data_IF_044618580103
#
_entry.id   IF_044618580103
#
_cell.length_a   1.000
_cell.length_b   1.000
_cell.length_c   1.000
_cell.angle_alpha   90.00
_cell.angle_beta   90.00
_cell.angle_gamma   90.00
#
_symmetry.space_group_name_H-M   'P 1'
#
loop_
_entity.id
_entity.type
_entity.pdbx_description
1 polymer ?
#
# COMPACT_ATOMS: atom_id res chain seq x y z
N UNK A 1 0.49 6.64 -8.40
CA UNK A 1 0.32 7.38 -7.39
C UNK A 1 1.53 8.12 -7.08
N UNK A 2 3.15 7.40 -7.40
CA UNK A 2 4.54 8.00 -6.95
C UNK A 2 4.39 9.32 -7.46
N UNK A 3 4.37 9.30 -9.15
CA UNK A 3 4.07 10.61 -9.79
C UNK A 3 3.36 11.19 -9.87
N UNK A 4 2.09 11.10 -9.09
CA UNK A 4 1.31 12.42 -9.01
C UNK A 4 1.48 12.93 -7.71
N UNK A 5 1.97 12.19 -6.61
CA UNK A 5 2.28 12.49 -5.43
C UNK A 5 4.06 13.40 -6.04
N UNK A 6 4.66 12.92 -6.72
CA UNK A 6 5.88 13.97 -7.39
C UNK A 6 5.40 15.30 -7.81
N UNK A 7 4.56 15.36 -8.44
CA UNK A 7 3.95 16.79 -9.41
C UNK A 7 3.57 17.40 -8.34
N UNK A 8 3.01 16.59 -7.07
CA UNK A 8 2.22 17.58 -6.12
C UNK A 8 2.80 18.20 -5.69
N UNK A 9 3.91 17.33 -5.54
CA UNK A 9 5.34 18.18 -4.15
C UNK A 9 5.70 19.34 -5.01
N UNK A 10 5.96 19.38 -6.45
CA UNK A 10 7.11 20.45 -6.74
C UNK A 10 5.53 21.45 -7.45
N UNK A 11 4.52 21.25 -7.46
CA UNK A 11 3.03 21.97 -8.12
C UNK A 11 2.50 22.02 -7.28
N UNK A 12 1.73 22.26 -5.99
CA UNK A 12 1.12 22.22 -4.99
C UNK A 12 -0.28 22.78 -5.68
N UNK A 13 -0.19 24.07 -6.28
CA UNK A 13 -0.86 25.01 -6.69
C UNK A 13 -1.56 24.60 -7.78
N UNK A 14 -0.91 23.69 -8.72
CA UNK A 14 -0.92 23.12 -10.26
C UNK A 14 -0.92 24.46 -11.44
N UNK A 15 -0.15 25.58 -10.78
CA UNK A 15 0.32 26.30 -11.71
C UNK A 15 1.30 25.97 -13.66
N UNK A 16 1.84 24.60 -12.96
CA UNK A 16 2.77 24.17 -14.09
C UNK A 16 1.51 23.27 -15.33
N UNK A 17 1.13 22.78 -14.42
CA UNK A 17 -0.29 21.96 -14.72
C UNK A 17 -0.94 22.79 -16.16
N UNK A 18 -1.31 24.88 -15.60
CA UNK A 18 -2.06 25.02 -16.07
C UNK A 18 -1.62 26.17 -17.66
N UNK A 19 -0.46 25.23 -17.89
CA UNK A 19 0.50 25.82 -19.08
C UNK A 19 0.18 24.56 -20.21
N UNK A 20 -0.56 24.14 -19.82
CA UNK A 20 -0.94 22.26 -21.03
C UNK A 20 -1.99 22.31 -21.20
N UNK A 21 -2.50 22.09 -22.33
CA UNK A 21 -4.02 21.69 -22.88
C UNK A 21 -3.72 20.30 -22.63
N UNK A 22 -4.64 19.52 -21.53
CA UNK A 22 -5.02 18.19 -21.51
C UNK A 22 -6.65 18.38 -21.74
N UNK A 23 -6.85 18.87 -22.41
CA UNK A 23 -8.36 18.94 -22.75
C UNK A 23 -8.75 17.55 -23.54
N UNK A 24 -7.70 17.00 -23.99
CA UNK A 24 -7.66 15.15 -24.78
C UNK A 24 -7.66 14.59 -23.65
N UNK A 25 -7.27 14.59 -22.32
CA UNK A 25 -7.18 13.51 -21.39
C UNK A 25 -8.85 13.24 -20.72
N UNK A 26 -8.80 11.90 -21.18
CA UNK A 26 -10.35 11.57 -20.50
C UNK A 26 -10.41 10.36 -19.48
N UNK A 27 -9.70 9.88 -19.16
CA UNK A 27 -9.19 8.79 -18.30
C UNK A 27 -7.69 8.70 -17.47
N UNK A 28 -7.73 8.55 -16.45
CA UNK A 28 -6.49 8.70 -15.80
C UNK A 28 -6.33 7.05 -14.94
N UNK A 29 -5.50 6.30 -14.97
CA UNK A 29 -5.54 4.92 -14.56
C UNK A 29 -4.23 5.04 -13.31
N UNK A 30 -4.35 4.33 -12.37
CA UNK A 30 -3.66 4.44 -11.15
C UNK A 30 -3.51 2.80 -10.77
N UNK A 31 -1.83 2.11 -10.61
CA UNK A 31 -1.90 1.59 -10.17
C UNK A 31 -0.25 1.34 -9.18
N UNK A 32 -0.17 -0.11 -9.06
CA UNK A 32 0.90 -0.70 -8.41
C UNK A 32 1.38 -0.18 -6.98
N UNK A 33 0.39 1.08 -6.16
CA UNK A 33 0.32 0.93 -4.79
C UNK A 33 -1.50 1.83 -4.35
N UNK A 34 -1.69 1.51 -3.48
CA UNK A 34 -2.78 2.93 -2.92
C UNK A 34 -3.21 4.15 -3.36
N UNK A 35 -3.47 4.99 -3.55
CA UNK A 35 -3.18 6.28 -3.37
C UNK A 35 -4.04 6.74 -2.29
N UNK A 36 -3.33 7.87 -1.73
CA UNK A 36 -4.31 8.85 -0.28
C UNK A 36 -4.90 9.50 -1.09
N UNK A 37 -5.65 9.74 -0.22
CA UNK A 37 -6.91 10.54 -0.36
C UNK A 37 -6.86 12.01 -0.60
N UNK A 38 -5.93 12.66 0.57
CA UNK A 38 -5.43 13.67 -0.12
C UNK A 38 -4.53 14.14 -1.41
N UNK A 39 -3.62 12.96 -1.85
CA UNK A 39 -3.39 12.92 -3.24
C UNK A 39 -4.57 13.27 -4.28
N UNK A 40 -5.32 11.99 -3.67
CA UNK A 40 -6.74 12.24 -5.17
C UNK A 40 -7.67 13.22 -5.09
N UNK A 41 -7.92 14.21 -4.42
CA UNK A 41 -8.29 15.32 -4.17
C UNK A 41 -7.66 16.34 -4.62
N UNK A 42 -6.40 16.16 -4.52
CA UNK A 42 -5.65 17.39 -4.73
C UNK A 42 -5.81 16.83 -6.74
N UNK A 43 -5.68 15.88 -7.64
CA UNK A 43 -5.48 15.90 -8.39
C UNK A 43 -6.67 15.87 -9.26
N UNK A 44 -8.08 15.78 -8.28
CA UNK A 44 -9.33 15.81 -9.24
C UNK A 44 -9.51 17.77 -8.96
N UNK A 45 -9.12 17.70 -7.53
CA UNK A 45 -9.10 19.67 -8.16
C UNK A 45 -8.40 20.60 -8.96
N UNK A 46 -7.10 20.02 -9.28
CA UNK A 46 -6.29 20.25 -10.42
C UNK A 46 -6.19 19.84 -11.92
N UNK A 47 -6.69 18.63 -12.16
CA UNK A 47 -6.60 17.85 -13.32
C UNK A 47 -8.89 18.08 -13.64
N UNK A 48 -9.10 18.03 -12.88
CA UNK A 48 -11.29 17.96 -12.97
C UNK A 48 -10.97 16.61 -13.33
N UNK A 49 -10.57 15.31 -13.50
CA UNK A 49 -10.81 14.25 -13.45
C UNK A 49 -10.39 13.10 -12.71
N UNK A 50 -11.50 11.99 -12.38
CA UNK A 50 -11.24 11.35 -10.81
C UNK A 50 -10.43 10.03 -11.33
N UNK A 51 -9.44 9.65 -11.31
CA UNK A 51 -8.84 8.75 -11.41
C UNK A 51 -9.00 7.52 -10.66
N UNK A 52 -9.08 6.27 -12.12
CA UNK A 52 -9.87 4.83 -11.82
C UNK A 52 -8.52 4.43 -11.23
N UNK A 53 -8.46 3.88 -9.90
CA UNK A 53 -7.27 2.87 -9.43
C UNK A 53 -7.68 1.74 -9.98
N UNK A 54 -6.79 0.92 -10.11
CA UNK A 54 -6.68 -1.14 -10.75
C UNK A 54 -6.30 -1.44 -10.14
N UNK A 55 -6.14 -2.61 -10.00
CA UNK A 55 -4.94 -4.10 -9.23
C UNK A 55 -4.40 -4.93 -10.04
N UNK A 56 -3.57 -5.17 -9.94
CA UNK A 56 -2.87 -5.80 -10.96
C UNK A 56 -2.09 -6.66 -9.89
N UNK A 57 -1.07 -7.94 -10.90
CA UNK A 57 0.00 -8.35 -9.96
C UNK A 57 0.84 -8.69 -11.58
N UNK A 58 2.55 -8.58 -11.36
CA UNK A 58 3.35 -9.59 -12.33
C UNK A 58 2.67 -10.55 -12.67
N UNK A 59 2.06 -12.10 -12.13
CA UNK A 59 1.80 -12.41 -12.00
C UNK A 59 0.57 -13.22 -13.22
N UNK A 60 -0.35 -11.80 -12.51
CA UNK A 60 -1.43 -11.42 -14.14
C UNK A 60 -1.23 -11.10 -15.02
N UNK A 61 0.07 -9.97 -15.26
CA UNK A 61 0.35 -9.51 -16.67
C UNK A 61 -0.81 -8.51 -17.24
N UNK A 62 -1.89 -8.55 -16.31
CA UNK A 62 -3.28 -7.74 -16.76
C UNK A 62 -3.96 -7.34 -15.28
N UNK A 63 -4.83 -5.79 -14.95
CA UNK A 63 -5.81 -5.89 -14.14
C UNK A 63 -6.45 -6.90 -13.98
N UNK A 64 -6.39 -7.30 -12.57
CA UNK A 64 -7.67 -8.00 -12.11
C UNK A 64 -8.92 -7.33 -11.93
N UNK A 65 -8.87 -6.21 -11.07
CA UNK A 65 -9.49 -5.26 -10.65
C UNK A 65 -9.61 -3.96 -11.52
N UNK A 66 -10.52 -3.51 -11.96
CA UNK A 66 -10.81 -2.00 -12.52
C UNK A 66 -11.98 -1.82 -12.77
N UNK A 67 -12.23 -0.56 -12.72
CA UNK A 67 -13.46 -0.12 -13.53
C UNK A 67 -13.16 -0.17 -15.22
N UNK A 68 -14.47 -0.42 -15.83
CA UNK A 68 -14.20 -0.40 -17.66
C UNK A 68 -15.03 0.52 -17.98
N UNK A 69 -14.90 2.22 -17.62
CA UNK A 69 -15.55 2.97 -18.42
C UNK A 69 -16.38 2.91 -19.76
N UNK A 70 -15.76 2.06 -20.67
CA UNK A 70 -16.28 2.00 -22.01
C UNK A 70 -17.02 0.68 -22.49
N UNK A 71 -16.85 -0.54 -21.04
CA UNK A 71 -18.06 -1.39 -21.19
C UNK A 71 -19.07 -1.22 -20.32
N UNK A 72 -19.06 -0.54 -19.42
CA UNK A 72 -20.44 -0.28 -18.38
C UNK A 72 -20.06 1.13 -17.83
N UNK A 73 -21.00 1.53 -17.14
CA UNK A 73 -21.62 2.61 -16.13
C UNK A 73 -21.30 2.54 -15.03
N UNK A 74 -20.46 2.99 -13.98
CA UNK A 74 -20.19 2.49 -12.80
C UNK A 74 -19.50 4.10 -12.16
N UNK A 75 -20.06 4.36 -10.98
CA UNK A 75 -18.95 5.06 -10.33
C UNK A 75 -17.88 4.75 -9.63
N UNK A 76 -16.86 5.84 -9.98
CA UNK A 76 -15.87 5.59 -9.21
C UNK A 76 -15.43 5.77 -7.25
N UNK A 77 -15.25 4.79 -6.88
CA UNK A 77 -15.77 4.89 -5.84
C UNK A 77 -13.89 4.96 -4.89
N UNK A 78 -13.99 6.43 -4.38
CA UNK A 78 -12.54 6.60 -4.20
C UNK A 78 -11.70 5.28 -3.36
N UNK A 79 -10.56 5.49 -3.35
CA UNK A 79 -9.48 4.18 -2.85
C UNK A 79 -9.96 2.53 -3.05
N UNK A 80 -11.12 2.47 -4.27
CA UNK A 80 -11.25 1.23 -4.54
C UNK A 80 -10.89 0.96 -5.67
N UNK A 81 -10.17 -0.30 -6.14
CA UNK A 81 -9.31 -0.76 -7.17
C UNK A 81 -10.35 -1.23 -8.22
N UNK A 82 -11.92 -1.01 -7.94
CA UNK A 82 -12.74 -1.57 -8.89
C UNK A 82 -14.02 -2.75 -8.60
N UNK A 83 -14.17 -3.58 -9.96
CA UNK A 83 -15.01 -4.65 -9.50
C UNK A 83 -13.78 -5.39 -10.43
N UNK A 84 -14.65 -6.38 -10.11
CA UNK A 84 -13.51 -8.33 -10.90
C UNK A 84 -13.36 -7.72 -12.46
N UNK A 85 -12.36 -7.96 -13.02
CA UNK A 85 -12.85 -7.86 -14.78
C UNK A 85 -13.32 -9.17 -15.00
N UNK A 86 -13.65 -8.85 -16.52
CA UNK A 86 -13.86 -10.27 -17.48
C UNK A 86 -12.92 -11.27 -17.49
N UNK A 87 -12.92 -12.27 -16.93
CA UNK A 87 -12.15 -13.82 -16.35
C UNK A 87 -11.89 -14.33 -15.54
N UNK A 88 -12.04 -13.27 -14.23
CA UNK A 88 -11.18 -13.34 -12.80
C UNK A 88 -12.57 -13.05 -11.85
N UNK A 89 -13.01 -14.60 -11.14
CA UNK A 89 -13.84 -14.63 -9.44
C UNK A 89 -12.99 -14.16 -8.80
N UNK A 90 -13.32 -13.11 -8.03
CA UNK A 90 -12.35 -12.42 -6.66
C UNK A 90 -13.50 -13.05 -5.77
N UNK A 91 -12.85 -13.11 -4.91
CA UNK A 91 -13.47 -13.84 -3.17
C UNK A 91 -11.93 -13.12 -2.33
N UNK A 92 -13.22 -13.15 -1.28
CA UNK A 92 -12.39 -12.43 0.14
C UNK A 92 -12.36 -13.61 1.03
N UNK A 93 -11.31 -14.18 1.37
CA UNK A 93 -11.84 -15.49 2.10
C UNK A 93 -11.04 -15.11 3.90
N UNK A 94 -11.60 -16.37 4.93
CA UNK A 94 -10.75 -15.91 5.84
C UNK A 94 -9.89 -17.00 6.18
N UNK A 95 -9.12 -17.10 6.99
CA UNK A 95 -8.15 -17.82 7.30
C UNK A 95 -8.39 -19.71 6.96
N UNK A 96 -9.34 -20.02 7.35
CA UNK A 96 -10.18 -21.36 7.15
C UNK A 96 -10.47 -21.59 5.28
N UNK A 97 -10.68 -20.68 4.83
CA UNK A 97 -11.05 -20.73 3.55
C UNK A 97 -12.40 -20.41 3.01
N UNK A 98 -13.40 -19.78 3.91
CA UNK A 98 -14.59 -19.57 3.85
C UNK A 98 -14.86 -18.47 3.40
N UNK A 99 -15.69 -17.65 2.08
CA UNK A 99 -16.15 -16.79 1.79
C UNK A 99 -16.50 -15.71 3.16
N UNK A 100 -16.24 -14.47 3.05
CA UNK A 100 -16.54 -13.80 3.96
C UNK A 100 -17.54 -12.64 3.28
N UNK A 101 -18.86 -12.20 4.03
CA UNK A 101 -19.55 -11.61 4.10
C UNK A 101 -19.39 -10.04 3.85
N UNK A 102 -19.52 -9.08 3.34
CA UNK A 102 -19.38 -7.87 2.78
C UNK A 102 -18.66 -7.08 3.88
N UNK A 103 -17.94 -6.06 3.37
CA UNK A 103 -17.44 -5.21 4.71
C UNK A 103 -15.85 -5.88 5.65
N UNK A 104 -16.30 -7.33 5.10
CA UNK A 104 -14.93 -7.60 6.21
C UNK A 104 -13.92 -7.79 5.43
N UNK A 105 -12.56 -7.92 6.12
CA UNK A 105 -11.82 -7.59 5.80
C UNK A 105 -10.74 -9.72 5.42
N UNK A 106 -10.03 -9.91 4.83
CA UNK A 106 -9.35 -11.35 3.99
C UNK A 106 -8.69 -11.22 3.20
N UNK A 107 -8.30 -12.57 2.89
CA UNK A 107 -7.03 -12.81 1.98
C UNK A 107 -7.97 -12.66 0.90
N UNK A 108 -7.18 -11.83 -0.40
CA UNK A 108 -8.05 -12.08 -1.73
C UNK A 108 -7.08 -12.90 -1.96
N UNK A 109 -8.24 -13.87 -3.23
CA UNK A 109 -8.09 -15.10 -3.69
C UNK A 109 -9.14 -15.17 -4.54
N UNK A 110 -8.19 -15.87 -5.78
CA UNK A 110 -9.03 -15.80 -7.24
C UNK A 110 -8.98 -17.37 -7.72
N UNK A 111 -10.35 -17.64 -8.10
CA UNK A 111 -11.14 -18.73 -8.61
C UNK A 111 -10.12 -19.06 -9.62
N UNK A 112 -9.41 -20.70 -9.46
CA UNK A 112 -8.90 -20.87 -10.68
C UNK A 112 -9.97 -21.86 -11.91
N UNK A 113 -9.78 -21.95 -12.92
CA UNK A 113 -8.58 -21.42 -13.50
C UNK A 113 -8.50 -20.12 -13.90
N UNK A 114 -7.44 -19.52 -13.98
CA UNK A 114 -7.48 -18.33 -14.22
C UNK A 114 -7.04 -18.00 -15.79
N UNK A 115 -7.59 -16.74 -15.98
CA UNK A 115 -7.69 -16.29 -17.91
C UNK A 115 -6.06 -16.65 -18.50
N UNK A 116 -6.15 -16.83 -19.58
CA UNK A 116 -4.48 -17.04 -20.70
C UNK A 116 -3.76 -15.71 -20.77
N UNK A 117 -2.70 -16.16 -20.26
CA UNK A 117 -1.68 -15.00 -20.28
C UNK A 117 -1.68 -14.71 -18.77
N UNK A 118 -1.61 -15.14 -17.38
CA UNK A 118 -1.57 -15.40 -16.11
C UNK A 118 -0.37 -16.23 -16.14
N UNK A 119 0.64 -16.06 -14.72
CA UNK A 119 1.19 -17.04 -14.42
C UNK A 119 0.78 -19.01 -14.76
N UNK A 120 1.79 -19.08 -15.44
CA UNK A 120 1.85 -20.55 -15.71
C UNK A 120 2.83 -21.28 -14.48
N UNK A 121 3.87 -20.26 -14.06
CA UNK A 121 4.82 -21.09 -13.17
C UNK A 121 6.14 -20.36 -13.08
N UNK A 122 6.50 -21.10 -12.14
CA UNK A 122 8.01 -19.98 -11.59
C UNK A 122 9.16 -21.31 -12.61
N UNK A 123 10.03 -20.83 -13.17
CA UNK A 123 11.14 -21.29 -14.17
C UNK A 123 12.07 -22.02 -12.92
N UNK A 124 12.09 -23.34 -13.04
CA UNK A 124 12.85 -24.30 -12.43
C UNK A 124 12.39 -24.56 -11.24
N UNK A 125 11.18 -24.06 -10.39
CA UNK A 125 10.60 -23.96 -9.31
C UNK A 125 9.19 -24.06 -8.77
N UNK A 126 8.93 -25.38 -9.63
CA UNK A 126 7.21 -25.63 -8.91
C UNK A 126 7.06 -25.46 -7.97
N UNK A 127 7.95 -25.99 -6.78
CA UNK A 127 7.36 -26.25 -5.68
C UNK A 127 7.29 -24.73 -5.12
N UNK A 128 7.91 -23.95 -5.26
CA UNK A 128 7.88 -22.73 -4.49
C UNK A 128 6.72 -21.60 -5.74
N UNK A 129 6.15 -22.35 -6.92
CA UNK A 129 4.59 -21.96 -7.27
C UNK A 129 3.58 -22.26 -6.80
N UNK A 130 3.65 -23.86 -6.66
CA UNK A 130 2.05 -24.29 -5.76
C UNK A 130 2.52 -23.67 -4.33
N UNK A 131 3.39 -23.89 -3.81
CA UNK A 131 3.39 -23.14 -2.04
C UNK A 131 2.87 -21.60 -1.98
N UNK A 132 3.53 -21.01 -2.66
CA UNK A 132 3.18 -19.64 -2.85
C UNK A 132 2.33 -19.01 -3.08
N UNK A 133 1.37 -19.94 -4.19
CA UNK A 133 0.32 -19.57 -4.34
C UNK A 133 -1.21 -20.19 -4.74
N UNK A 134 -1.17 -21.57 -4.39
CA UNK A 134 -2.18 -22.57 -5.10
C UNK A 134 -2.11 -23.50 -3.83
N UNK A 135 -1.42 -23.10 -2.82
CA UNK A 135 -1.45 -24.63 -1.39
C UNK A 135 -2.55 -24.29 -0.57
N UNK A 136 -2.18 -22.74 -0.25
CA UNK A 136 -2.89 -22.39 1.45
C UNK A 136 -4.12 -22.38 0.79
N UNK A 137 -4.91 -22.12 -0.15
CA UNK A 137 -6.40 -21.90 -0.77
C UNK A 137 -6.77 -23.02 -1.44
N UNK A 138 -6.74 -24.04 -1.73
CA UNK A 138 -7.47 -25.44 -2.78
C UNK A 138 -8.56 -25.10 -4.00
N UNK A 139 -8.06 -24.96 -5.63
CA UNK A 139 -8.57 -24.11 -6.25
C UNK A 139 -8.65 -22.77 -6.40
N UNK A 140 -7.73 -22.03 -5.79
CA UNK A 140 -7.72 -20.74 -5.25
C UNK A 140 -6.56 -20.34 -5.53
N UNK A 141 -5.93 -19.18 -6.55
CA UNK A 141 -4.81 -18.75 -6.22
C UNK A 141 -5.08 -17.72 -5.68
N UNK A 142 -3.57 -18.07 -4.52
CA UNK A 142 -3.65 -16.97 -3.37
C UNK A 142 -3.08 -15.38 -4.14
N UNK A 143 -3.54 -14.45 -3.41
CA UNK A 143 -2.46 -13.06 -4.33
C UNK A 143 -1.56 -12.94 -3.21
N UNK A 144 -1.38 -12.74 -2.14
CA UNK A 144 -0.73 -12.55 -0.72
C UNK A 144 -1.37 -11.04 -0.44
N UNK A 145 -2.30 -10.58 -0.83
CA UNK A 145 -2.81 -9.17 -0.44
C UNK A 145 -4.13 -9.38 0.23
N UNK A 146 -4.55 -8.37 1.54
CA UNK A 146 -5.73 -8.51 2.02
C UNK A 146 -6.76 -7.12 1.30
N UNK A 147 -8.31 -7.62 1.32
CA UNK A 147 -8.68 -6.91 0.84
C UNK A 147 -10.06 -6.83 1.38
N UNK A 148 -10.85 -5.83 1.00
CA UNK A 148 -12.76 -5.45 1.90
C UNK A 148 -13.39 -5.87 0.86
N UNK A 149 -14.55 -6.32 0.32
CA UNK A 149 -15.80 -6.15 -0.58
C UNK A 149 -16.45 -5.68 -0.10
N UNK A 150 -17.52 -4.69 -0.74
CA UNK A 150 -18.66 -4.59 -0.61
C UNK A 150 -20.19 -4.52 -1.24
N UNK A 151 -20.89 -4.51 -0.85
CA UNK A 151 -21.97 -5.13 -1.35
C UNK A 151 -22.39 -4.98 -2.63
N UNK A 152 -22.02 -3.56 -3.54
CA UNK A 152 -22.30 -3.48 -5.12
C UNK A 152 -20.51 -4.10 -5.68
N UNK A 153 -19.82 -5.02 -4.75
CA UNK A 153 -19.06 -5.86 -5.65
C UNK A 153 -17.77 -4.52 -5.73
N UNK A 154 -17.44 -3.55 -5.53
CA UNK A 154 -16.21 -2.78 -5.58
C UNK A 154 -15.43 -3.52 -4.36
N UNK A 155 -13.42 -4.21 -4.57
CA UNK A 155 -13.10 -4.14 -4.38
C UNK A 155 -11.92 -3.29 -3.20
N UNK A 156 -11.42 -3.04 -2.33
CA UNK A 156 -10.81 -1.76 -1.71
C UNK A 156 -9.47 -2.68 -1.01
N UNK A 157 -8.41 -2.82 -1.58
CA UNK A 157 -7.09 -3.12 -1.41
C UNK A 157 -6.54 -2.68 0.24
N UNK A 158 -6.43 -3.58 1.15
CA UNK A 158 -6.35 -3.40 2.31
C UNK A 158 -4.30 -3.31 2.42
N UNK A 159 -4.05 -3.96 1.37
CA UNK A 159 -2.11 -3.63 1.40
C UNK A 159 -1.80 -5.91 1.15
N UNK A 160 -0.59 -5.81 1.27
CA UNK A 160 -0.11 -6.99 1.65
C UNK A 160 -0.33 -8.28 3.04
N UNK A 161 -0.84 -9.18 3.08
CA UNK A 161 -0.87 -10.06 4.41
C UNK A 161 0.01 -9.93 5.07
N UNK A 162 1.48 -9.61 4.53
CA UNK A 162 2.91 -10.07 5.15
C UNK A 162 3.01 -8.64 5.78
N UNK A 163 1.88 -7.49 5.46
CA UNK A 163 2.08 -6.15 5.99
C UNK A 163 1.12 -6.18 7.26
N UNK A 164 0.45 -6.88 7.48
CA UNK A 164 -0.18 -6.88 8.36
C UNK A 164 0.09 -7.34 9.53
N UNK A 165 0.31 -6.00 10.19
CA UNK A 165 0.63 -6.14 12.00
C UNK A 165 -0.28 -6.54 12.74
N UNK A 166 0.03 -7.83 13.88
CA UNK A 166 -0.54 -8.16 14.67
C UNK A 166 -0.12 -7.85 16.12
N UNK A 167 -0.80 -7.37 16.37
CA UNK A 167 -1.18 -6.62 18.16
C UNK A 167 -1.87 -7.54 19.02
N UNK A 168 -1.18 -8.06 19.92
CA UNK A 168 -2.13 -8.02 20.85
C UNK A 168 -3.31 -9.51 20.60
N UNK A 169 -3.08 -9.50 19.32
CA UNK A 169 -4.26 -10.36 18.77
C UNK A 169 -5.26 -10.00 17.78
N UNK A 170 -4.73 -8.25 17.68
CA UNK A 170 -5.37 -7.33 16.45
C UNK A 170 -4.96 -7.47 15.17
N UNK A 171 -5.65 -7.47 14.09
CA UNK A 171 -4.70 -7.35 13.14
C UNK A 171 -5.23 -5.94 12.49
N UNK A 172 -4.06 -5.60 12.39
CA UNK A 172 -4.00 -4.20 11.81
C UNK A 172 -3.25 -3.62 10.55
N UNK A 173 -4.17 -2.67 9.56
CA UNK A 173 -3.67 -2.34 7.94
C UNK A 173 -2.47 -1.28 8.34
N UNK A 174 -1.37 -1.60 8.12
CA UNK A 174 -0.08 -0.85 7.92
C UNK A 174 -0.72 0.33 6.80
N UNK A 175 -1.82 0.48 5.97
CA UNK A 175 -2.42 0.92 4.71
C UNK A 175 -3.30 2.11 5.64
N UNK A 176 -4.27 2.06 5.99
CA UNK A 176 -5.26 2.64 7.09
C UNK A 176 -3.89 3.89 7.86
N UNK A 177 -3.06 3.10 8.65
CA UNK A 177 -2.18 3.61 9.73
C UNK A 177 -1.24 5.07 8.31
N UNK A 178 -0.87 4.68 8.08
CA UNK A 178 0.05 5.49 6.69
C UNK A 178 -0.81 6.58 6.22
N UNK A 179 -2.42 6.07 5.89
CA UNK A 179 -3.39 7.38 5.53
C UNK A 179 -3.51 8.32 6.65
N UNK A 180 -3.72 7.73 7.62
CA UNK A 180 -3.76 8.66 8.86
C UNK A 180 -2.38 9.51 9.11
N UNK A 181 -1.24 8.49 8.88
CA UNK A 181 0.44 9.53 8.57
C UNK A 181 0.63 10.63 7.75
N UNK A 182 -0.20 10.12 6.92
CA UNK A 182 0.53 11.06 5.26
C UNK A 182 -0.81 12.25 5.38
N UNK A 183 -1.96 12.11 5.88
CA UNK A 183 -3.03 13.40 6.44
C UNK A 183 -2.22 14.62 7.24
N UNK A 184 -0.90 14.61 7.95
CA UNK A 184 -0.09 15.28 8.74
C UNK A 184 0.62 15.98 7.57
N UNK A 185 0.10 17.32 7.94
CA UNK A 185 0.50 18.62 7.04
C UNK A 185 1.98 18.56 6.44
N UNK A 186 3.00 18.02 7.43
CA UNK A 186 4.05 18.27 7.65
C UNK A 186 4.77 17.06 6.77
N UNK A 187 3.94 15.86 6.59
CA UNK A 187 4.55 14.33 6.10
C UNK A 187 4.74 14.70 4.55
N UNK A 188 5.56 14.31 3.71
CA UNK A 188 5.76 14.37 2.21
C UNK A 188 5.37 12.53 1.66
N UNK A 189 5.87 11.71 2.59
CA UNK A 189 5.80 10.54 2.41
C UNK A 189 5.85 9.27 4.22
N UNK A 190 5.28 8.41 4.05
CA UNK A 190 5.86 7.79 5.31
C UNK A 190 5.23 6.05 4.66
N UNK A 191 5.98 5.31 5.99
CA UNK A 191 5.51 4.21 5.84
C UNK A 191 5.38 3.67 7.35
N UNK A 192 4.95 2.23 7.42
CA UNK A 192 3.77 1.76 8.73
C UNK A 192 4.53 0.47 8.44
N UNK A 193 5.51 -0.35 9.55
CA UNK A 193 5.72 -1.39 9.58
C UNK A 193 5.17 -2.33 11.28
N UNK A 194 5.39 -3.72 10.87
CA UNK A 194 5.27 -3.90 12.30
C UNK A 194 6.92 -4.70 12.51
N UNK A 195 7.14 -4.21 14.06
CA UNK A 195 8.38 -4.88 14.36
C UNK A 195 8.13 -5.63 15.76
N UNK A 196 8.95 -6.70 15.62
CA UNK A 196 8.82 -8.08 16.86
C UNK A 196 8.75 -7.23 18.63
N UNK A 197 8.00 -7.64 19.35
CA UNK A 197 7.53 -6.78 20.59
C UNK A 197 7.22 -7.90 21.69
N UNK A 198 7.74 -8.68 22.43
CA UNK A 198 8.04 -9.42 23.32
C UNK A 198 6.88 -9.74 24.19
N UNK A 199 5.85 -8.97 24.50
CA UNK A 199 4.40 -8.85 25.13
C UNK A 199 3.32 -8.79 24.09
N UNK A 200 3.51 -8.07 22.93
CA UNK A 200 2.42 -8.15 22.05
C UNK A 200 2.87 -8.96 20.59
N UNK A 201 3.69 -9.22 20.64
CA UNK A 201 3.73 -10.21 19.62
C UNK A 201 4.56 -9.33 18.29
N UNK A 202 3.79 -8.09 17.81
CA UNK A 202 4.29 -6.96 17.20
C UNK A 202 3.79 -5.58 17.65
N UNK A 203 4.43 -4.78 17.89
CA UNK A 203 3.83 -3.07 17.62
C UNK A 203 4.20 -2.91 16.12
N UNK A 204 3.71 -1.50 15.59
CA UNK A 204 3.36 -0.74 14.25
C UNK A 204 4.63 0.47 14.85
N UNK A 205 5.24 0.41 14.10
CA UNK A 205 6.58 1.54 14.22
C UNK A 205 6.44 2.79 12.46
N UNK A 206 5.60 3.97 12.80
CA UNK A 206 5.89 4.63 11.50
C UNK A 206 7.24 5.35 10.89
N UNK A 207 7.52 5.27 10.28
CA UNK A 207 8.75 6.16 9.62
C UNK A 207 8.13 7.33 8.39
N UNK A 208 8.82 8.48 8.89
CA UNK A 208 7.91 9.78 8.03
C UNK A 208 9.11 10.45 7.46
N UNK A 209 8.91 10.61 6.11
CA UNK A 209 9.86 11.95 5.36
C UNK A 209 9.12 13.62 5.65
N UNK A 210 9.74 14.48 5.45
CA UNK A 210 9.13 15.42 5.82
C UNK A 210 9.02 16.16 4.43
N UNK A 211 8.14 17.10 4.44
CA UNK A 211 7.96 17.72 3.15
C UNK A 211 9.45 19.28 3.27
N UNK A 212 10.08 19.71 2.32
CA UNK A 212 10.96 20.83 1.92
C UNK A 212 10.47 21.75 2.93
N UNK A 213 11.72 22.10 3.72
CA UNK A 213 11.23 23.68 4.38
C UNK A 213 10.54 23.53 5.49
N UNK A 214 9.99 22.27 5.71
CA UNK A 214 9.36 22.10 7.23
C UNK A 214 10.40 22.27 8.69
N UNK A 215 10.04 22.71 9.44
CA UNK A 215 10.91 22.77 10.69
C UNK A 215 9.84 22.51 11.77
N UNK A 216 9.98 20.82 11.82
CA UNK A 216 8.98 20.34 13.26
C UNK A 216 10.41 19.28 13.86
N UNK A 217 10.31 19.00 15.08
CA UNK A 217 11.32 18.50 15.67
C UNK A 217 10.44 16.94 15.86
N UNK A 218 11.25 15.74 15.56
CA UNK A 218 11.11 14.25 15.89
C UNK A 218 10.09 14.19 16.64
N UNK A 219 10.16 14.83 18.04
CA UNK A 219 9.34 14.30 19.05
C UNK A 219 7.57 15.03 18.96
N UNK A 220 7.67 16.30 18.45
CA UNK A 220 6.42 17.07 17.80
C UNK A 220 5.76 16.46 16.76
N UNK A 221 6.06 16.09 15.81
CA UNK A 221 5.88 15.46 14.78
C UNK A 221 5.31 13.84 15.35
N UNK A 222 5.78 13.00 15.80
CA UNK A 222 5.59 11.78 16.66
C UNK A 222 4.25 12.08 17.84
N UNK A 223 4.06 12.95 18.55
CA UNK A 223 2.84 13.29 19.30
C UNK A 223 1.94 14.36 18.44
N UNK A 224 1.58 14.98 17.05
CA UNK A 224 0.79 15.57 16.40
C UNK A 224 0.00 13.97 15.42
N UNK A 225 1.31 13.13 15.21
CA UNK A 225 0.99 12.13 14.09
C UNK A 225 0.06 10.78 14.70
N UNK A 226 0.50 10.57 16.49
CA UNK A 226 -0.26 9.46 16.89
C UNK A 226 -1.26 9.95 17.46
N UNK A 227 -1.32 11.55 17.93
CA UNK A 227 -2.73 11.65 18.51
C UNK A 227 -3.88 11.60 16.69
N UNK A 228 -3.06 12.22 15.74
CA UNK A 228 -4.12 12.21 14.05
C UNK A 228 -4.79 9.99 14.50
N UNK A 229 -3.95 9.46 14.31
CA UNK A 229 -3.32 8.05 13.97
C UNK A 229 -4.90 7.38 15.13
N UNK A 230 -4.15 8.36 16.28
CA UNK A 230 -5.40 7.49 17.38
C UNK A 230 -7.02 8.14 17.26
N UNK A 231 -7.10 9.19 16.94
CA UNK A 231 -8.40 9.88 16.66
C UNK A 231 -9.16 9.41 14.89
N UNK A 232 -8.28 9.04 14.15
CA UNK A 232 -8.95 8.13 13.12
C UNK A 232 -9.20 6.83 13.06
N UNK A 233 -8.24 6.10 13.55
CA UNK A 233 -8.18 4.50 13.28
C UNK A 233 -8.71 3.97 14.99
N UNK A 234 -8.91 4.22 16.00
CA UNK A 234 -8.69 4.51 17.73
C UNK A 234 -7.27 3.97 18.27
N UNK A 235 -7.60 3.95 19.82
CA UNK A 235 -6.42 3.46 20.59
C UNK A 235 -6.03 1.96 20.24
N UNK A 236 -6.85 1.30 19.34
CA UNK A 236 -6.29 -0.12 18.92
C UNK A 236 -4.97 0.22 17.82
N UNK A 237 -4.95 1.05 17.20
CA UNK A 237 -3.56 1.08 16.44
C UNK A 237 -2.54 0.75 17.14
N UNK A 238 -2.56 1.12 18.41
CA UNK A 238 -1.33 0.95 18.89
C UNK A 238 0.15 1.79 18.16
N UNK A 239 0.18 2.76 17.35
CA UNK A 239 1.18 3.41 16.74
C UNK A 239 1.59 4.50 17.81
N UNK A 240 3.07 4.45 18.22
CA UNK A 240 3.56 5.13 18.90
C UNK A 240 4.63 5.86 18.90
N UNK A 241 5.76 5.59 18.19
CA UNK A 241 6.74 5.82 17.62
C UNK A 241 6.66 6.61 16.39
N UNK A 242 7.39 7.04 15.47
CA UNK A 242 7.40 7.97 14.22
C UNK A 242 8.79 8.29 14.45
N UNK A 243 9.66 7.75 13.40
CA UNK A 243 11.23 7.70 13.15
C UNK A 243 11.15 8.75 12.12
N UNK A 244 11.56 9.88 11.64
CA UNK A 244 12.25 10.89 11.13
C UNK A 244 13.01 10.34 10.38
N UNK A 245 13.05 9.97 8.86
CA UNK A 245 13.71 9.79 7.82
C UNK A 245 13.86 10.79 6.52
N UNK A 246 15.08 10.81 6.32
CA UNK A 246 15.72 11.73 4.71
C UNK A 246 14.48 11.27 3.75
N UNK A 247 14.36 9.58 3.32
CA UNK A 247 13.95 9.25 2.76
C UNK A 247 13.50 7.92 2.72
N UNK A 248 12.19 7.44 1.87
CA UNK A 248 12.15 5.86 2.28
C UNK A 248 13.18 5.00 1.38
N UNK A 249 13.39 3.48 1.62
CA UNK A 249 13.86 2.50 0.13
C UNK A 249 12.91 2.47 -0.37
N UNK A 250 13.05 2.35 -1.63
CA UNK A 250 12.40 2.31 -2.55
C UNK A 250 12.82 1.57 -4.12
N UNK A 251 12.31 0.33 -4.49
CA UNK A 251 12.64 0.23 -5.54
C UNK A 251 12.85 1.07 -6.86
N UNK A 252 13.52 0.92 -8.35
CA UNK A 252 13.37 1.82 -9.13
C UNK A 252 11.85 2.35 -9.61
N UNK A 253 10.84 1.34 -9.36
CA UNK A 253 9.87 2.11 -9.85
C UNK A 253 8.91 2.44 -8.42
N UNK A 254 9.67 2.68 -7.74
CA UNK A 254 8.59 3.71 -6.47
C UNK A 254 8.01 2.79 -5.61
N UNK A 255 8.22 1.24 -5.49
CA UNK A 255 7.75 0.58 -4.38
C UNK A 255 8.67 0.76 -3.15
N UNK A 256 7.80 0.74 -2.01
CA UNK A 256 8.88 1.12 -0.64
C UNK A 256 8.85 -1.20 -0.91
N UNK A 257 10.54 -0.80 0.48
CA UNK A 257 11.13 -2.19 0.50
C UNK A 257 10.38 -2.37 2.05
N UNK A 258 8.96 -2.71 2.39
CA UNK A 258 9.04 -3.05 3.60
C UNK A 258 9.79 -3.97 4.68
N UNK A 259 9.37 -5.13 3.59
CA UNK A 259 10.36 -6.20 4.11
C UNK A 259 11.96 -5.56 4.46
N UNK A 260 12.96 -4.92 3.78
CA UNK A 260 13.99 -4.45 4.25
C UNK A 260 14.24 -3.76 5.72
N UNK A 261 12.93 -2.41 5.25
CA UNK A 261 13.16 -1.92 6.87
C UNK A 261 12.90 -2.78 7.82
N UNK A 262 11.99 -3.44 7.94
CA UNK A 262 11.12 -4.25 9.06
C UNK A 262 12.86 -5.74 9.60
N UNK A 263 13.24 -6.16 8.69
CA UNK A 263 14.53 -6.72 8.99
C UNK A 263 15.84 -5.98 9.25
N UNK A 264 16.01 -4.54 9.21
CA UNK A 264 16.85 -3.84 9.43
C UNK A 264 16.51 -3.37 11.14
N UNK A 265 15.52 -2.67 11.27
CA UNK A 265 14.62 -2.60 12.31
C UNK A 265 14.59 -3.78 12.84
N UNK A 266 14.84 -5.16 12.83
CA UNK A 266 14.80 -6.27 13.70
C UNK A 266 16.34 -7.17 14.03
N UNK A 267 16.87 -5.86 13.32
CA UNK A 267 18.42 -6.39 13.66
C UNK A 267 18.76 -7.39 12.94
N UNK A 268 17.98 -8.28 12.06
CA UNK A 268 18.20 -9.46 11.24
C UNK A 268 19.32 -9.39 9.87
N UNK A 269 20.28 -10.49 10.11
CA UNK A 269 20.62 -10.25 8.36
C UNK A 269 19.70 -10.03 7.28
N UNK A 270 20.12 -9.18 6.39
CA UNK A 270 19.22 -8.89 5.26
C UNK A 270 20.17 -9.14 4.05
N UNK A 271 19.29 -9.08 2.87
CA UNK A 271 20.17 -8.59 1.68
C UNK A 271 19.91 -7.87 0.83
N UNK A 272 20.48 -6.43 0.29
CA UNK A 272 20.02 -5.96 -0.45
C UNK A 272 19.39 -5.86 -1.75
N UNK A 273 18.50 -5.48 -2.08
CA UNK A 273 17.44 -5.96 -3.33
C UNK A 273 18.40 -5.31 -4.39
N UNK A 274 18.67 -6.44 -5.74
CA UNK A 274 19.01 -5.44 -6.46
C UNK A 274 18.64 -4.67 -7.37
N UNK A 275 16.99 -4.67 -7.20
CA UNK A 275 15.71 -3.63 -7.54
C UNK A 275 15.93 -2.01 -6.51
N UNK A 276 16.52 -2.00 -6.13
CA UNK A 276 16.93 -1.02 -4.97
C UNK A 276 17.21 0.59 -6.11
N UNK A 277 16.33 1.42 -5.78
CA UNK A 277 16.50 2.84 -6.76
C UNK A 277 18.03 2.67 -6.29
N UNK A 278 18.37 3.41 -4.63
CA UNK A 278 20.15 4.00 -4.75
C UNK A 278 19.83 3.16 -3.06
N UNK A 279 21.40 2.29 -3.34
CA UNK A 279 22.05 1.53 -2.05
C UNK A 279 22.37 2.58 -0.91
N UNK A 280 22.72 3.54 -0.99
CA UNK A 280 23.17 4.54 0.10
C UNK A 280 22.33 5.09 0.82
N UNK A 281 20.57 4.71 0.61
CA UNK A 281 20.08 4.91 1.70
C UNK A 281 19.81 3.99 3.12
N UNK A 282 20.63 2.49 2.58
CA UNK A 282 20.81 1.71 3.87
C UNK A 282 21.27 2.06 4.99
N UNK A 283 22.48 2.90 4.43
CA UNK A 283 23.61 3.67 5.56
C UNK A 283 23.09 4.65 6.20
N UNK A 284 22.32 5.35 5.66
CA UNK A 284 21.65 6.56 6.28
C UNK A 284 20.66 5.82 7.21
N UNK A 285 19.59 4.72 6.61
CA UNK A 285 18.63 4.11 7.55
C UNK A 285 19.21 3.21 9.04
N UNK A 286 20.49 2.18 8.71
CA UNK A 286 21.33 2.39 9.69
C UNK A 286 21.58 2.98 10.86
N UNK A 287 22.04 3.96 10.69
CA UNK A 287 22.51 5.12 11.21
C UNK A 287 21.09 5.23 12.31
N UNK A 288 20.04 5.99 11.37
CA UNK A 288 18.94 6.39 12.13
C UNK A 288 18.34 5.18 13.15
N UNK A 289 18.11 4.06 12.91
CA UNK A 289 17.56 3.16 13.73
C UNK A 289 18.44 2.43 14.61
N UNK A 290 20.15 2.78 14.61
CA UNK A 290 21.05 2.96 15.44
C UNK A 290 20.40 4.13 16.99
N UNK A 291 20.52 5.30 16.27
CA UNK A 291 19.37 5.92 17.57
C UNK A 291 18.20 5.56 17.73
N UNK A 292 17.64 5.39 17.18
CA UNK A 292 15.79 5.30 17.90
C UNK A 292 16.31 3.54 18.97
N UNK A 293 16.89 2.53 18.73
CA UNK A 293 17.09 1.70 19.66
C UNK A 293 17.93 2.23 21.06
N UNK A 294 18.55 3.11 21.42
CA UNK A 294 19.46 3.94 22.33
C UNK A 294 18.30 4.56 23.73
#
# INVERSE_FOLDING_TARGET
PTAIRAIKKEDPNGELIKKYDISSLRTQFLAGERCDVATLDWYVEKVGITPIDHWWQTESGWPMLSLMPGVETAEIKRASAGKPVPGYDIKIFDEEGYELEPHHEGYLVIKLPLPPGALLGIWGDYERFHYGYLAKFPGYYFSGDGAIKDEEGYVFISGRVDDIINVAGHRLSTAEMEEAVSGHKDVAECCVVGIDDDLKGQIPLGLAGLKSGVEITEENLEKEVVALVREKIGAVACLRNIVVVKRLPKTRSGKILRKLIRTMLDGKEFQIPSTIDDETIITELEEKFLEYQK
#
